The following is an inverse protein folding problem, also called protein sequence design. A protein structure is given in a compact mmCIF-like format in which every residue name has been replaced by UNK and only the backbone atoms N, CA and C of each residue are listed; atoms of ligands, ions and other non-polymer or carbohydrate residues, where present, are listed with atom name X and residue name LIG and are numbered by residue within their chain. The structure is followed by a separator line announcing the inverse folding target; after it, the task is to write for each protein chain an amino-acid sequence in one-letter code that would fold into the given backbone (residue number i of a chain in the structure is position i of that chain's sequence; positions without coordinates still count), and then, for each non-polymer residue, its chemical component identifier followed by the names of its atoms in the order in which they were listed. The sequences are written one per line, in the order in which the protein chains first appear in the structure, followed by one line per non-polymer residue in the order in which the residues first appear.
data_IF_909810361037
#
_entry.id   IF_909810361037
#
_cell.length_a   1.000
_cell.length_b   1.000
_cell.length_c   1.000
_cell.angle_alpha   90.00
_cell.angle_beta   90.00
_cell.angle_gamma   90.00
#
_symmetry.space_group_name_H-M   'P 1'
#
loop_
_entity.id
_entity.type
_entity.pdbx_description
1 polymer ?
#
# COMPACT_ATOMS: atom_id res chain seq x y z
N UNK A 1 43.63 -57.06 56.16
CA UNK A 1 43.55 -55.93 56.84
C UNK A 1 43.47 -54.74 56.74
N UNK A 2 43.11 -53.50 56.38
CA UNK A 2 41.60 -53.87 55.89
C UNK A 2 41.49 -53.10 54.45
N UNK A 3 40.20 -53.86 54.50
CA UNK A 3 39.57 -52.76 52.67
C UNK A 3 38.47 -51.68 53.68
N UNK A 4 38.67 -50.67 52.57
CA UNK A 4 37.78 -48.96 53.19
C UNK A 4 37.02 -48.61 51.64
N UNK A 5 35.75 -48.99 51.43
CA UNK A 5 34.65 -49.08 51.09
C UNK A 5 34.02 -47.30 50.85
N UNK A 6 34.59 -46.60 49.51
CA UNK A 6 33.91 -45.58 49.13
C UNK A 6 32.28 -45.76 48.82
N UNK A 7 31.47 -45.18 49.70
CA UNK A 7 30.05 -44.97 49.62
C UNK A 7 29.80 -44.15 48.57
N UNK A 8 29.03 -44.76 47.54
CA UNK A 8 28.29 -44.06 46.35
C UNK A 8 27.44 -42.72 46.77
N UNK A 9 27.96 -41.49 46.04
CA UNK A 9 26.76 -40.49 46.42
C UNK A 9 25.72 -40.33 45.55
N UNK A 10 24.33 -40.20 46.01
CA UNK A 10 23.52 -40.52 45.52
C UNK A 10 23.53 -39.02 44.49
N UNK A 11 23.59 -39.13 43.21
CA UNK A 11 23.25 -37.77 42.62
C UNK A 11 21.24 -37.82 42.88
N UNK A 12 21.07 -36.56 43.59
CA UNK A 12 19.35 -36.32 43.61
C UNK A 12 19.30 -35.54 42.09
N UNK A 13 18.33 -36.59 41.10
CA UNK A 13 18.07 -35.71 40.26
C UNK A 13 17.09 -34.82 40.52
N UNK A 14 16.79 -33.43 40.03
CA UNK A 14 15.89 -32.58 40.23
C UNK A 14 14.76 -32.75 39.39
N UNK A 15 13.69 -32.73 40.35
CA UNK A 15 12.23 -33.00 39.65
C UNK A 15 11.79 -32.61 38.07
N UNK A 16 11.68 -33.18 37.23
CA UNK A 16 11.92 -33.15 35.84
C UNK A 16 9.68 -32.85 36.08
N UNK A 17 9.38 -31.41 36.07
CA UNK A 17 7.82 -31.25 36.33
C UNK A 17 7.39 -31.49 34.45
N UNK A 18 6.72 -32.99 34.76
CA UNK A 18 6.74 -33.00 32.99
C UNK A 18 5.31 -31.97 32.47
N UNK A 19 4.90 -32.06 31.72
CA UNK A 19 4.18 -30.85 30.82
C UNK A 19 2.60 -31.08 30.57
N UNK A 20 2.17 -32.62 31.62
CA UNK A 20 1.11 -32.52 32.07
C UNK A 20 0.72 -32.08 33.24
N UNK A 21 1.73 -31.85 33.90
CA UNK A 21 1.79 -31.48 35.49
C UNK A 21 1.41 -30.20 35.62
N UNK A 22 2.19 -29.45 34.66
CA UNK A 22 1.79 -28.16 34.35
C UNK A 22 0.43 -27.74 33.62
N UNK A 23 0.11 -28.47 32.78
CA UNK A 23 -1.31 -28.67 31.94
C UNK A 23 -2.35 -28.53 33.23
N UNK A 24 -2.24 -29.70 34.10
CA UNK A 24 -3.54 -29.79 35.28
C UNK A 24 -3.35 -28.12 36.24
N UNK A 25 -1.70 -28.11 36.46
CA UNK A 25 -2.28 -26.87 37.25
C UNK A 25 -2.59 -25.34 37.32
N UNK A 26 -2.49 -25.12 35.95
CA UNK A 26 -2.95 -24.03 34.57
C UNK A 26 -4.68 -24.53 34.83
N UNK A 27 -4.77 -25.57 34.51
CA UNK A 27 -6.28 -25.83 34.75
C UNK A 27 -6.74 -25.38 36.45
N UNK A 28 -6.12 -25.41 37.32
CA UNK A 28 -7.17 -25.08 38.52
C UNK A 28 -6.68 -23.91 39.36
N UNK A 29 -5.48 -23.44 38.33
CA UNK A 29 -5.83 -22.10 39.64
C UNK A 29 -5.24 -20.95 38.56
N UNK A 30 -5.59 -21.01 36.61
CA UNK A 30 -5.72 -19.92 36.10
C UNK A 30 -4.14 -19.53 35.58
N UNK A 31 -3.08 -19.38 36.62
CA UNK A 31 -1.91 -19.53 36.16
C UNK A 31 -0.99 -20.88 37.00
N UNK A 32 0.50 -20.74 36.39
CA UNK A 32 1.48 -21.36 37.13
C UNK A 32 2.54 -20.42 37.58
N UNK A 33 2.82 -20.04 39.15
CA UNK A 33 3.96 -19.09 39.17
C UNK A 33 4.96 -20.54 38.90
N UNK A 34 6.17 -19.79 38.02
CA UNK A 34 7.59 -20.40 38.10
C UNK A 34 8.54 -19.78 39.14
N UNK A 35 8.97 -20.07 39.84
CA UNK A 35 10.30 -19.45 40.67
C UNK A 35 11.20 -19.36 39.79
N UNK A 36 12.05 -18.50 38.98
CA UNK A 36 13.10 -18.64 38.10
C UNK A 36 14.05 -17.70 39.05
N UNK A 37 14.84 -18.51 39.63
CA UNK A 37 16.11 -18.56 40.50
C UNK A 37 16.89 -17.92 39.45
N UNK A 38 18.19 -16.85 40.05
CA UNK A 38 19.22 -16.25 38.64
C UNK A 38 19.70 -17.15 37.73
N UNK A 39 19.13 -17.30 36.90
CA UNK A 39 20.14 -17.51 35.74
C UNK A 39 20.45 -16.42 35.08
N UNK A 40 21.32 -16.36 34.63
CA UNK A 40 22.37 -16.25 33.84
C UNK A 40 22.41 -16.50 32.42
N UNK A 41 21.49 -15.80 31.29
CA UNK A 41 20.81 -16.55 30.09
C UNK A 41 22.14 -15.43 29.04
N UNK A 42 23.27 -16.23 28.97
CA UNK A 42 23.87 -15.71 27.56
C UNK A 42 23.10 -15.81 26.54
N UNK A 43 22.42 -14.85 25.36
CA UNK A 43 21.65 -15.09 24.46
C UNK A 43 22.53 -14.82 23.50
N UNK A 44 23.46 -15.77 22.71
CA UNK A 44 24.83 -15.47 21.41
C UNK A 44 23.27 -15.39 20.22
N UNK A 45 22.53 -14.53 20.27
CA UNK A 45 21.36 -14.34 19.31
C UNK A 45 22.70 -14.14 17.66
N UNK A 46 22.59 -14.89 16.70
CA UNK A 46 23.28 -14.46 16.11
C UNK A 46 21.89 -14.15 15.27
N UNK A 47 21.85 -13.02 15.16
CA UNK A 47 20.82 -12.50 13.95
C UNK A 47 21.11 -12.68 12.94
N UNK A 48 20.86 -13.46 11.84
CA UNK A 48 20.94 -13.43 10.48
C UNK A 48 19.89 -12.58 9.99
N UNK A 49 20.85 -11.66 9.23
CA UNK A 49 19.60 -10.57 8.66
C UNK A 49 18.97 -11.22 7.69
N UNK A 50 17.44 -11.15 7.89
CA UNK A 50 16.55 -11.71 6.80
C UNK A 50 16.91 -11.29 5.69
N UNK A 51 17.38 -12.55 4.69
CA UNK A 51 17.61 -12.19 3.12
C UNK A 51 16.30 -11.12 2.55
N UNK A 52 17.35 -9.90 1.96
CA UNK A 52 16.45 -8.93 1.47
C UNK A 52 15.15 -9.44 0.53
N UNK A 53 13.69 -9.99 0.56
CA UNK A 53 12.74 -10.52 0.25
C UNK A 53 13.14 -9.51 -1.27
N UNK A 54 13.65 -10.22 -2.19
CA UNK A 54 13.57 -9.44 -3.52
C UNK A 54 12.45 -9.55 -4.03
N UNK A 55 11.36 -8.68 -4.38
CA UNK A 55 10.26 -8.28 -5.46
C UNK A 55 10.05 -9.64 -6.64
N UNK A 56 8.92 -10.64 -7.04
CA UNK A 56 9.10 -11.30 -8.21
C UNK A 56 8.65 -10.21 -9.12
N UNK A 57 9.35 -9.52 -9.72
CA UNK A 57 8.77 -8.58 -10.77
C UNK A 57 7.79 -8.61 -11.95
N UNK A 58 7.59 -10.55 -12.06
CA UNK A 58 6.86 -11.30 -12.96
C UNK A 58 5.42 -10.78 -11.96
N UNK A 59 5.20 -11.06 -11.14
CA UNK A 59 3.82 -10.65 -9.82
C UNK A 59 3.37 -9.32 -10.15
N UNK A 60 4.44 -8.46 -10.61
CA UNK A 60 4.13 -6.61 -10.82
C UNK A 60 3.39 -6.38 -11.72
N UNK A 61 2.01 -6.15 -11.26
CA UNK A 61 0.91 -6.17 -12.14
C UNK A 61 -0.21 -4.95 -12.15
N UNK A 62 0.14 -3.70 -12.27
CA UNK A 62 -0.88 -2.55 -11.76
C UNK A 62 -1.42 -2.28 -12.97
N UNK A 63 -1.44 -2.83 -13.53
CA UNK A 63 -2.57 -2.68 -14.87
C UNK A 63 -3.91 -3.95 -14.30
N UNK A 64 -3.89 -4.43 -13.75
CA UNK A 64 -4.68 -4.75 -13.03
C UNK A 64 -5.09 -4.43 -11.88
N UNK A 65 -4.52 -4.03 -11.38
CA UNK A 65 -4.97 -3.27 -9.76
C UNK A 65 -5.78 -1.99 -10.51
N UNK A 66 -5.25 -1.00 -11.83
CA UNK A 66 -6.44 -0.20 -12.32
C UNK A 66 -7.37 -0.60 -13.11
N UNK A 67 -7.27 -2.14 -14.17
CA UNK A 67 -8.33 -2.75 -14.57
C UNK A 67 -9.80 -3.37 -13.48
N UNK A 68 -9.32 -3.55 -11.93
CA UNK A 68 -10.41 -3.99 -11.04
C UNK A 68 -10.90 -2.44 -10.75
N UNK A 69 -9.81 -1.34 -10.23
CA UNK A 69 -10.64 -0.11 -9.81
C UNK A 69 -11.68 0.24 -10.71
N UNK A 70 -11.43 0.46 -12.21
CA UNK A 70 -12.03 0.85 -12.85
C UNK A 70 -13.37 0.04 -13.60
N UNK A 71 -13.56 -1.02 -12.73
CA UNK A 71 -14.99 -1.60 -12.74
C UNK A 71 -15.82 -0.99 -11.68
N UNK A 72 -15.35 0.16 -10.76
CA UNK A 72 -16.38 1.11 -10.29
C UNK A 72 -17.06 2.26 -11.05
N UNK A 73 -16.70 2.89 -12.28
CA UNK A 73 -16.93 3.13 -13.10
C UNK A 73 -17.35 2.88 -14.22
N UNK A 74 -17.58 1.60 -14.64
CA UNK A 74 -17.72 0.91 -15.73
C UNK A 74 -19.31 1.20 -15.81
N UNK A 75 -20.08 1.12 -16.97
CA UNK A 75 -21.18 1.30 -17.47
C UNK A 75 -21.90 0.00 -17.15
N UNK A 76 -21.57 -1.00 -17.70
CA UNK A 76 -22.22 -2.45 -17.61
C UNK A 76 -21.46 -3.29 -15.97
N UNK A 77 -21.02 -2.89 -15.46
CA UNK A 77 -20.37 -3.27 -14.53
C UNK A 77 -21.54 -2.87 -13.10
N UNK A 78 -21.79 -3.90 -11.87
CA UNK A 78 -22.70 -3.86 -11.13
C UNK A 78 -21.83 -2.98 -9.73
N UNK A 79 -20.20 -2.77 -9.55
CA UNK A 79 -19.69 -2.15 -9.08
C UNK A 79 -19.92 -0.43 -8.60
N UNK A 80 -20.20 0.05 -10.01
CA UNK A 80 -21.02 1.02 -10.50
C UNK A 80 -22.02 2.14 -9.46
N UNK A 81 -22.50 0.79 -9.30
CA UNK A 81 -23.46 1.53 -8.29
C UNK A 81 -23.53 1.43 -7.04
N UNK A 82 -22.36 1.24 -6.66
CA UNK A 82 -21.74 0.59 -5.49
C UNK A 82 -21.12 3.11 -5.23
N UNK A 83 -20.66 3.63 -6.07
CA UNK A 83 -20.29 4.69 -6.04
C UNK A 83 -20.71 5.49 -6.72
N UNK A 84 -22.16 5.86 -7.83
CA UNK A 84 -22.70 6.59 -8.80
C UNK A 84 -24.04 6.39 -8.28
N UNK A 85 -25.02 7.06 -8.76
CA UNK A 85 -26.28 6.99 -8.46
C UNK A 85 -27.07 5.97 -10.00
N UNK A 86 -28.24 5.12 -9.69
CA UNK A 86 -28.75 4.57 -10.53
C UNK A 86 -29.68 5.70 -11.51
N UNK A 87 -28.65 5.95 -12.66
CA UNK A 87 -29.46 7.11 -13.17
C UNK A 87 -30.19 7.00 -14.82
N UNK A 88 -30.39 5.14 -14.66
CA UNK A 88 -31.09 4.67 -15.49
C UNK A 88 -32.64 4.47 -15.80
N UNK A 89 -33.34 4.95 -17.01
CA UNK A 89 -34.76 5.49 -16.52
C UNK A 89 -35.76 3.89 -17.00
N UNK A 90 -36.45 4.36 -15.96
CA UNK A 90 -37.25 2.74 -15.65
C UNK A 90 -36.25 2.08 -14.83
N UNK A 91 -35.18 1.60 -14.15
CA UNK A 91 -34.90 1.02 -13.44
C UNK A 91 -35.32 1.55 -11.82
N UNK A 92 -35.66 0.62 -11.13
CA UNK A 92 -35.96 0.86 -9.21
C UNK A 92 -34.68 0.01 -8.74
N UNK A 93 -34.10 0.65 -7.79
CA UNK A 93 -33.02 0.69 -6.67
C UNK A 93 -33.82 -0.72 -6.19
N UNK A 94 -32.94 -1.78 -6.13
CA UNK A 94 -33.28 -2.79 -5.05
C UNK A 94 -32.01 -3.32 -4.63
N UNK A 95 -31.83 -2.47 -2.93
CA UNK A 95 -30.37 -3.05 -2.37
C UNK A 95 -30.06 -4.91 -2.22
N UNK A 96 -30.86 -5.91 -2.04
CA UNK A 96 -30.70 -6.89 -1.74
C UNK A 96 -30.40 -7.65 -3.41
N UNK A 97 -30.62 -7.25 -4.84
CA UNK A 97 -30.55 -7.44 -6.04
C UNK A 97 -28.97 -6.81 -6.54
N UNK A 98 -29.11 -5.74 -6.06
CA UNK A 98 -27.68 -5.12 -6.10
C UNK A 98 -26.16 -5.76 -5.16
N UNK A 99 -26.48 -5.95 -4.04
CA UNK A 99 -25.53 -6.87 -3.57
C UNK A 99 -25.39 -7.93 -3.57
N UNK A 100 -26.38 -8.63 -4.10
CA UNK A 100 -26.29 -9.92 -4.64
C UNK A 100 -25.01 -9.92 -6.25
N UNK A 101 -25.65 -9.24 -6.60
CA UNK A 101 -24.59 -9.27 -7.75
C UNK A 101 -23.79 -8.61 -7.69
N UNK A 102 -23.41 -7.56 -7.17
CA UNK A 102 -22.38 -7.03 -7.00
C UNK A 102 -20.89 -8.69 -6.41
N UNK A 103 -21.49 -9.34 -5.26
CA UNK A 103 -20.82 -10.50 -4.44
C UNK A 103 -20.33 -11.46 -5.29
N UNK A 104 -21.20 -11.94 -6.46
CA UNK A 104 -20.69 -12.76 -7.32
C UNK A 104 -19.67 -12.23 -8.44
N UNK A 105 -19.79 -11.14 -8.79
CA UNK A 105 -18.95 -10.35 -9.60
C UNK A 105 -17.62 -10.33 -8.78
N UNK A 106 -17.59 -9.85 -7.42
CA UNK A 106 -16.41 -9.83 -6.55
C UNK A 106 -15.41 -10.52 -6.58
N UNK A 107 -16.27 -11.93 -6.07
CA UNK A 107 -15.44 -13.34 -6.14
C UNK A 107 -15.15 -13.97 -7.73
N UNK A 108 -15.50 -13.17 -9.01
CA UNK A 108 -15.11 -13.75 -10.05
C UNK A 108 -14.01 -12.53 -10.31
N UNK A 109 -13.85 -11.29 -10.52
CA UNK A 109 -13.64 -10.44 -10.76
C UNK A 109 -11.99 -10.34 -9.46
N UNK A 110 -12.14 -10.61 -8.29
CA UNK A 110 -10.50 -10.72 -7.13
C UNK A 110 -9.98 -12.24 -7.66
N UNK A 111 -10.38 -13.34 -8.62
CA UNK A 111 -9.69 -14.38 -9.02
C UNK A 111 -9.20 -13.87 -10.18
N UNK A 112 -9.29 -13.00 -10.96
CA UNK A 112 -8.95 -12.12 -12.76
C UNK A 112 -8.02 -11.24 -12.40
N UNK A 113 -7.69 -10.45 -11.43
CA UNK A 113 -6.97 -9.36 -11.14
C UNK A 113 -5.65 -9.25 -10.27
N UNK A 114 -4.73 -9.31 -10.18
CA UNK A 114 -3.89 -9.66 -9.06
C UNK A 114 -4.51 -7.67 -8.51
N UNK A 115 -4.65 -7.91 -7.11
CA UNK A 115 -4.60 -6.59 -6.29
C UNK A 115 -4.30 -6.94 -4.87
N UNK A 116 -3.66 -5.69 -4.49
CA UNK A 116 -3.13 -5.58 -3.06
C UNK A 116 -4.58 -6.37 -1.87
N UNK A 117 -3.68 -6.83 -1.03
CA UNK A 117 -4.65 -7.56 0.13
C UNK A 117 -5.18 -6.12 0.62
N UNK A 118 -4.37 -4.97 0.63
CA UNK A 118 -5.14 -4.05 1.56
C UNK A 118 -6.38 -3.47 0.67
N UNK A 119 -6.26 -3.60 -0.68
CA UNK A 119 -7.28 -2.77 -1.07
C UNK A 119 -8.64 -3.41 -1.70
N UNK A 120 -8.02 -5.21 -1.67
CA UNK A 120 -8.90 -6.14 -1.15
C UNK A 120 -9.55 -5.80 -0.44
N UNK A 121 -9.38 -6.26 1.18
CA UNK A 121 -9.73 -6.13 2.24
C UNK A 121 -10.37 -4.61 2.18
N UNK A 122 -10.49 -3.41 1.91
CA UNK A 122 -11.15 -2.19 2.13
C UNK A 122 -12.33 -2.80 1.16
N UNK A 123 -12.46 -2.98 -0.04
CA UNK A 123 -13.39 -3.15 -1.27
C UNK A 123 -14.27 -4.05 -0.44
N UNK A 124 -13.66 -5.35 0.10
CA UNK A 124 -14.53 -6.53 0.55
C UNK A 124 -15.28 -5.80 1.59
N UNK A 125 -14.78 -4.83 2.76
CA UNK A 125 -15.53 -4.45 4.09
C UNK A 125 -16.72 -3.53 3.41
N UNK A 126 -16.29 -2.53 2.79
CA UNK A 126 -17.29 -1.78 1.69
C UNK A 126 -18.59 -1.99 1.00
N UNK A 127 -18.18 -3.44 0.46
CA UNK A 127 -19.40 -4.26 -0.46
C UNK A 127 -19.73 -5.03 0.97
N UNK A 128 -19.65 -5.93 1.43
CA UNK A 128 -19.84 -7.08 2.49
C UNK A 128 -20.07 -6.82 3.80
N UNK A 129 -20.95 -7.86 4.58
CA UNK A 129 -20.99 -7.77 5.90
C UNK A 129 -19.69 -7.68 6.65
N UNK A 130 -18.98 -6.69 7.56
CA UNK A 130 -18.50 -6.38 8.57
C UNK A 130 -18.88 -4.99 9.39
N UNK A 131 -18.08 -6.43 10.21
CA UNK A 131 -18.21 -5.81 12.06
C UNK A 131 -16.57 -4.62 12.19
N UNK A 132 -15.79 -4.72 11.04
CA UNK A 132 -14.71 -4.14 10.90
C UNK A 132 -14.67 -3.22 10.16
N UNK A 133 -14.10 -1.70 10.78
CA UNK A 133 -13.74 -0.41 9.73
C UNK A 133 -13.04 -0.74 8.60
N UNK A 134 -12.87 0.06 7.65
CA UNK A 134 -12.00 0.28 6.37
C UNK A 134 -11.50 1.73 6.71
N UNK A 135 -10.49 1.54 6.49
CA UNK A 135 -9.58 3.22 6.45
C UNK A 135 -9.14 3.63 5.27
N UNK A 136 -8.95 5.28 5.09
CA UNK A 136 -8.75 6.35 4.26
C UNK A 136 -8.49 7.50 5.16
N UNK A 137 -7.45 7.74 4.70
CA UNK A 137 -6.19 8.87 5.14
C UNK A 137 -6.61 8.71 6.70
N UNK A 138 -6.37 7.75 7.55
CA UNK A 138 -5.70 7.13 8.79
C UNK A 138 -7.14 7.68 9.66
N UNK A 139 -8.51 7.80 8.74
CA UNK A 139 -9.62 7.87 9.62
C UNK A 139 -10.26 6.38 9.22
N UNK A 140 -10.80 5.68 10.47
CA UNK A 140 -11.50 4.59 10.75
C UNK A 140 -13.30 5.04 9.24
N UNK A 141 -13.71 4.32 8.59
CA UNK A 141 -14.91 4.32 7.83
C UNK A 141 -15.74 3.33 8.57
N UNK A 142 -16.80 3.17 9.22
CA UNK A 142 -17.61 2.27 9.51
C UNK A 142 -18.63 1.80 8.70
N UNK A 143 -18.57 2.80 7.05
CA UNK A 143 -19.95 2.62 6.51
C UNK A 143 -19.40 0.92 5.54
N UNK A 144 -20.41 0.32 5.25
CA UNK A 144 -20.80 -1.11 4.76
C UNK A 144 -21.96 -0.87 4.03
N UNK A 145 -22.36 -1.37 2.64
CA UNK A 145 -23.88 -1.31 1.77
C UNK A 145 -24.68 -2.44 2.85
N UNK A 146 -23.91 -3.49 3.34
CA UNK A 146 -24.54 -4.54 4.46
C UNK A 146 -24.60 -4.00 6.00
N UNK A 147 -24.45 -3.01 6.06
CA UNK A 147 -24.85 -2.26 7.71
C UNK A 147 -26.14 -2.17 7.52
N UNK A 148 -26.44 -2.17 9.20
CA UNK A 148 -28.21 -2.46 9.55
C UNK A 148 -28.75 -0.67 9.19
N UNK A 149 -27.67 0.18 9.07
CA UNK A 149 -27.73 1.61 8.91
C UNK A 149 -28.31 1.46 7.32
N UNK A 150 -27.64 1.36 6.60
CA UNK A 150 -28.11 1.46 5.37
C UNK A 150 -29.54 0.94 4.62
N UNK A 151 -29.66 -0.82 5.13
CA UNK A 151 -30.48 -1.23 5.57
C UNK A 151 -31.81 -0.96 5.98
N UNK A 152 -32.08 -0.25 6.93
CA UNK A 152 -33.09 0.48 7.45
C UNK A 152 -33.38 1.63 6.92
N UNK A 153 -32.37 2.26 6.11
CA UNK A 153 -32.60 3.69 5.15
C UNK A 153 -33.28 2.89 3.76
N UNK A 154 -32.51 2.35 3.05
CA UNK A 154 -33.64 1.09 2.18
C UNK A 154 -34.88 1.13 2.42
N UNK A 155 -35.06 0.45 3.37
CA UNK A 155 -37.03 0.05 3.60
C UNK A 155 -37.43 1.33 3.99
N UNK A 156 -37.01 2.38 5.00
CA UNK A 156 -38.06 3.12 4.70
C UNK A 156 -37.96 4.36 3.51
N UNK A 157 -36.89 4.02 2.63
CA UNK A 157 -36.79 4.89 0.87
C UNK A 157 -37.03 4.20 -0.13
N UNK A 158 -38.07 3.10 -0.02
CA UNK A 158 -37.86 2.03 -1.15
C UNK A 158 -37.51 2.98 -3.07
N UNK A 159 -36.37 2.14 -3.99
CA UNK A 159 -36.48 2.48 -4.94
C UNK A 159 -35.57 3.49 -5.27
N UNK A 160 -35.39 4.36 -3.70
CA UNK A 160 -33.76 5.56 -3.60
C UNK A 160 -32.44 4.55 -3.49
N UNK A 161 -31.51 5.61 -4.21
CA UNK A 161 -30.21 4.78 -4.17
C UNK A 161 -29.80 5.78 -2.68
N UNK A 162 -28.69 4.72 -2.06
CA UNK A 162 -27.85 4.92 -1.16
C UNK A 162 -26.89 6.39 -0.65
N UNK A 163 -26.58 6.34 -2.02
CA UNK A 163 -25.88 7.46 -2.24
C UNK A 163 -26.15 8.91 -1.60
N UNK A 164 -27.98 9.23 -2.27
CA UNK A 164 -28.89 10.40 -1.44
C UNK A 164 -28.22 10.62 -0.03
N UNK A 165 -28.54 9.27 0.35
CA UNK A 165 -28.14 10.03 2.30
C UNK A 165 -26.53 9.58 2.66
N UNK A 166 -25.64 8.62 2.06
CA UNK A 166 -24.46 8.10 2.63
C UNK A 166 -23.24 9.11 1.60
N UNK A 167 -23.09 9.94 1.05
CA UNK A 167 -22.67 10.59 -0.17
C UNK A 167 -21.14 11.05 0.39
N UNK A 168 -21.53 11.52 1.77
CA UNK A 168 -19.87 11.48 2.37
C UNK A 168 -19.11 10.27 2.08
N UNK A 169 -19.57 9.13 2.82
CA UNK A 169 -18.85 8.02 2.89
C UNK A 169 -18.27 7.15 1.90
N UNK A 170 -19.55 7.40 0.59
CA UNK A 170 -19.66 6.40 -0.50
C UNK A 170 -18.23 7.71 -1.52
N UNK A 171 -18.17 8.67 -1.26
CA UNK A 171 -17.23 9.79 -1.67
C UNK A 171 -16.09 9.89 -0.95
N UNK A 172 -16.12 9.04 0.03
CA UNK A 172 -14.57 9.07 1.07
C UNK A 172 -13.75 7.20 0.26
N UNK A 173 -14.75 6.36 0.33
CA UNK A 173 -14.15 5.33 -0.81
C UNK A 173 -14.29 5.64 -2.41
N UNK A 174 -14.98 6.27 -2.95
CA UNK A 174 -14.52 6.59 -4.42
C UNK A 174 -13.17 7.51 -4.35
N UNK A 175 -13.01 8.33 -3.41
CA UNK A 175 -11.71 9.38 -3.21
C UNK A 175 -9.94 8.05 -3.18
N UNK A 176 -10.65 7.11 -2.19
CA UNK A 176 -9.66 6.28 -1.40
C UNK A 176 -8.92 5.26 -2.44
N UNK A 177 -9.86 4.76 -3.85
CA UNK A 177 -9.10 4.17 -5.08
C UNK A 177 -8.80 4.52 -6.20
N UNK A 178 -9.06 6.33 -6.12
CA UNK A 178 -9.08 7.28 -7.60
C UNK A 178 -8.56 8.45 -7.05
N UNK A 179 -7.55 8.79 -7.61
CA UNK A 179 -6.53 10.27 -7.87
C UNK A 179 -7.66 11.04 -9.02
N UNK A 180 -8.35 11.78 -9.00
CA UNK A 180 -9.46 12.70 -9.75
C UNK A 180 -8.84 13.72 -10.18
N UNK A 181 -9.33 15.45 -9.03
CA UNK A 181 -8.62 16.63 -9.86
C UNK A 181 -7.83 17.03 -8.68
N UNK A 182 -7.52 16.29 -7.61
CA UNK A 182 -7.17 16.36 -6.18
C UNK A 182 -5.54 16.51 -5.63
N UNK A 183 -4.96 15.90 -7.02
CA UNK A 183 -3.78 15.38 -7.31
C UNK A 183 -3.07 16.17 -6.13
N UNK A 184 -3.15 18.23 -6.52
CA UNK A 184 -2.52 19.13 -5.39
C UNK A 184 -2.70 18.84 -4.00
N UNK A 185 -3.66 19.20 -3.80
CA UNK A 185 -4.36 18.71 -2.69
C UNK A 185 -3.72 17.58 -1.64
N UNK A 186 -3.99 16.21 -2.57
CA UNK A 186 -3.37 15.12 -1.76
C UNK A 186 -1.78 15.40 -1.40
N UNK A 187 -1.10 15.81 -2.15
CA UNK A 187 0.67 16.42 -1.99
C UNK A 187 0.87 17.42 -0.73
N UNK A 188 -0.48 18.29 -0.47
CA UNK A 188 -0.41 19.62 0.41
C UNK A 188 -0.76 18.29 1.50
N UNK A 189 -1.68 17.77 1.74
CA UNK A 189 -2.10 16.59 3.01
C UNK A 189 -0.92 15.70 3.03
N UNK A 190 0.09 15.11 2.52
CA UNK A 190 0.69 14.48 2.42
C UNK A 190 1.99 15.58 3.20
N UNK A 191 2.33 16.36 2.80
CA UNK A 191 3.28 17.13 3.29
C UNK A 191 2.82 18.52 4.80
N UNK A 192 1.46 18.22 4.95
CA UNK A 192 1.34 19.15 6.35
C UNK A 192 1.05 17.80 7.21
N UNK A 193 1.07 16.64 6.93
CA UNK A 193 0.86 15.24 7.76
C UNK A 193 2.61 15.15 8.48
N UNK A 194 3.41 15.05 7.51
CA UNK A 194 4.70 15.22 7.58
C UNK A 194 5.43 16.03 8.29
N UNK A 195 4.70 17.51 8.71
CA UNK A 195 5.11 18.64 9.13
C UNK A 195 6.13 19.73 8.51
N UNK A 196 6.10 19.00 6.62
CA UNK A 196 6.95 19.52 5.44
C UNK A 196 6.34 20.85 4.43
N UNK A 197 5.02 20.94 4.78
CA UNK A 197 4.18 21.87 4.17
C UNK A 197 5.06 23.40 4.08
N UNK A 198 6.26 23.74 4.81
CA UNK A 198 6.78 25.01 4.79
C UNK A 198 7.98 24.46 4.22
N UNK A 199 8.59 23.95 4.25
CA UNK A 199 9.74 23.24 3.88
C UNK A 199 10.29 22.93 2.40
N UNK A 200 9.21 23.57 1.21
CA UNK A 200 9.57 22.87 -0.14
C UNK A 200 9.03 24.40 -0.98
N UNK A 201 9.39 25.10 -1.95
CA UNK A 201 9.29 25.76 -2.83
C UNK A 201 8.69 24.61 -4.06
N UNK A 202 7.32 24.31 -4.05
CA UNK A 202 6.91 23.59 -4.69
C UNK A 202 6.08 24.20 -5.61
N UNK A 203 6.80 23.87 -7.27
CA UNK A 203 6.42 24.14 -8.75
C UNK A 203 5.82 23.24 -9.27
N UNK A 204 4.25 23.75 -9.64
CA UNK A 204 3.43 22.66 -9.94
C UNK A 204 3.27 23.01 -11.62
N UNK A 205 3.80 22.20 -12.32
CA UNK A 205 3.91 22.01 -13.78
C UNK A 205 2.93 21.13 -14.29
N UNK A 206 1.93 21.60 -15.02
CA UNK A 206 1.29 20.96 -16.31
C UNK A 206 0.14 19.49 -15.50
N UNK A 207 -0.19 19.58 -14.16
CA UNK A 207 -0.78 18.69 -13.58
C UNK A 207 -2.06 18.56 -14.18
N UNK A 208 -2.59 18.97 -15.19
CA UNK A 208 -4.05 18.64 -16.10
C UNK A 208 -4.76 17.76 -15.17
N UNK A 209 -5.29 16.87 -15.53
CA UNK A 209 -6.47 15.75 -15.26
C UNK A 209 -5.67 14.72 -14.69
N UNK A 210 -5.10 14.64 -13.41
CA UNK A 210 -4.47 13.41 -12.97
C UNK A 210 -5.47 11.98 -13.10
N UNK A 211 -7.18 11.93 -12.73
CA UNK A 211 -7.93 10.65 -13.14
C UNK A 211 -6.81 9.34 -13.83
N UNK A 212 -6.79 8.95 -12.44
CA UNK A 212 -6.15 7.37 -12.65
C UNK A 212 -6.61 6.39 -11.25
N UNK A 213 -6.79 5.12 -11.55
CA UNK A 213 -7.23 4.72 -10.37
C UNK A 213 -5.89 3.90 -10.01
N UNK A 214 -6.19 4.05 -8.29
CA UNK A 214 -5.10 3.47 -7.30
C UNK A 214 -4.90 3.04 -5.85
N UNK A 215 -4.55 2.67 -4.74
CA UNK A 215 -4.57 2.59 -3.55
C UNK A 215 -4.08 3.64 -3.17
N UNK A 216 -4.86 4.62 -2.99
CA UNK A 216 -4.52 6.24 -2.77
C UNK A 216 -3.78 6.27 -1.23
N UNK A 217 -4.55 5.03 -0.60
CA UNK A 217 -3.43 5.01 1.05
C UNK A 217 -2.19 4.88 0.61
N UNK A 218 -1.94 3.74 0.15
CA UNK A 218 -0.62 3.33 -0.02
C UNK A 218 0.30 4.63 -0.86
N UNK A 219 -0.68 5.16 -1.85
CA UNK A 219 0.13 6.41 -2.91
C UNK A 219 0.67 7.69 -1.85
N UNK A 220 -0.19 7.79 -1.05
CA UNK A 220 0.13 9.23 0.16
C UNK A 220 1.40 8.20 0.99
N UNK A 221 0.80 7.48 1.49
CA UNK A 221 2.20 6.32 2.16
C UNK A 221 3.52 6.91 1.04
N UNK A 222 3.38 6.56 0.14
CA UNK A 222 4.65 6.75 -0.93
C UNK A 222 5.17 7.77 -0.81
N UNK A 223 4.66 8.52 -0.86
CA UNK A 223 4.90 10.56 -1.42
C UNK A 223 5.08 10.67 -0.26
N UNK A 224 4.79 10.18 1.40
CA UNK A 224 4.78 10.81 2.62
C UNK A 224 6.19 10.37 2.76
N UNK A 225 7.10 9.19 2.53
CA UNK A 225 8.30 8.52 2.56
C UNK A 225 8.97 9.77 1.46
N UNK A 226 8.65 9.68 -0.15
CA UNK A 226 9.56 10.70 -0.99
C UNK A 226 9.95 11.66 -0.36
N UNK A 227 8.69 12.52 -0.12
CA UNK A 227 8.98 14.05 0.41
C UNK A 227 9.67 13.81 1.72
N UNK A 228 9.94 13.15 2.43
CA UNK A 228 10.91 12.71 3.26
C UNK A 228 12.15 13.15 3.35
N UNK A 229 12.40 12.07 2.70
CA UNK A 229 13.67 11.44 1.90
C UNK A 229 14.39 12.84 1.29
N UNK A 230 13.56 13.82 0.53
CA UNK A 230 14.37 15.08 0.23
C UNK A 230 14.10 16.19 1.23
N UNK A 231 13.71 16.06 2.16
CA UNK A 231 13.64 16.46 3.33
C UNK A 231 15.00 16.84 4.20
N UNK A 232 15.54 15.38 4.24
CA UNK A 232 16.48 15.04 4.74
C UNK A 232 17.91 15.63 4.19
N UNK A 233 17.78 16.08 2.98
CA UNK A 233 18.68 16.54 1.88
C UNK A 233 18.73 18.46 1.67
N UNK A 234 17.69 19.09 2.28
CA UNK A 234 16.79 20.24 1.93
C UNK A 234 18.36 20.98 2.09
N UNK A 235 19.41 20.90 2.56
CA UNK A 235 20.34 21.41 1.93
C UNK A 235 21.41 21.77 0.44
N UNK A 236 20.84 20.20 0.15
CA UNK A 236 20.59 20.90 -1.18
C UNK A 236 19.66 21.48 -2.34
N UNK A 237 19.09 22.32 -1.40
CA UNK A 237 17.82 22.98 -2.20
C UNK A 237 16.61 22.68 -1.80
N UNK A 238 15.37 23.76 -1.45
CA UNK A 238 14.45 23.71 -1.18
C UNK A 238 13.43 23.25 -2.50
N UNK A 239 14.13 23.47 -3.47
CA UNK A 239 12.97 23.17 -4.82
C UNK A 239 12.47 21.92 -4.94
N UNK A 240 11.27 21.76 -5.35
CA UNK A 240 10.81 20.50 -5.96
C UNK A 240 9.57 20.94 -6.80
N UNK A 241 9.60 19.83 -7.98
CA UNK A 241 8.82 20.25 -9.29
C UNK A 241 8.08 19.12 -9.08
N UNK A 242 6.76 19.37 -9.33
CA UNK A 242 5.86 18.29 -9.46
C UNK A 242 5.44 18.49 -10.72
N UNK A 243 5.16 17.26 -12.18
CA UNK A 243 4.81 17.56 -12.86
C UNK A 243 3.93 16.25 -13.25
N UNK A 244 2.88 16.17 -14.42
CA UNK A 244 1.73 15.21 -14.50
C UNK A 244 2.02 14.89 -16.26
N UNK A 245 2.31 13.67 -16.86
CA UNK A 245 2.36 13.79 -18.13
C UNK A 245 1.37 12.53 -18.70
N UNK A 246 0.37 12.20 -19.79
CA UNK A 246 -0.16 11.77 -20.27
C UNK A 246 0.56 11.23 -22.01
N UNK A 247 0.82 10.03 -21.43
CA UNK A 247 1.19 9.06 -23.31
C UNK A 247 -0.10 8.31 -22.60
N UNK A 248 0.21 8.31 -24.19
CA UNK A 248 -0.35 6.85 -24.92
C UNK A 248 0.71 5.79 -25.48
N UNK A 249 -0.16 4.34 -24.74
CA UNK A 249 0.51 3.11 -25.79
C UNK A 249 -0.25 2.40 -26.12
N UNK A 250 -0.44 2.15 -27.59
CA UNK A 250 -1.34 1.61 -28.14
C UNK A 250 -3.42 2.52 -27.68
N UNK A 251 -3.88 1.23 -27.09
CA UNK A 251 -5.13 1.12 -26.09
C UNK A 251 -4.96 1.70 -24.65
N UNK A 252 -3.84 1.87 -24.33
CA UNK A 252 -2.87 2.41 -22.81
C UNK A 252 -3.32 3.75 -22.91
N UNK A 253 -3.82 4.04 -21.90
CA UNK A 253 -3.44 5.80 -21.43
C UNK A 253 -2.50 5.33 -20.00
N UNK A 254 -1.38 6.10 -20.27
CA UNK A 254 -0.85 6.41 -19.26
C UNK A 254 -0.92 7.99 -18.64
N UNK A 255 -0.34 7.85 -17.22
CA UNK A 255 -0.50 9.16 -16.18
C UNK A 255 1.11 9.19 -15.57
N UNK A 256 1.98 9.84 -16.59
CA UNK A 256 3.30 9.89 -15.27
C UNK A 256 3.46 10.89 -14.52
N UNK A 257 3.50 10.56 -12.90
CA UNK A 257 4.23 11.70 -12.41
C UNK A 257 5.52 11.69 -11.76
N UNK A 258 6.09 12.71 -12.07
CA UNK A 258 7.24 13.43 -11.87
C UNK A 258 7.02 13.82 -10.61
N UNK A 259 7.95 13.56 -9.96
CA UNK A 259 8.49 14.50 -8.22
C UNK A 259 10.08 14.51 -8.23
N UNK A 260 10.60 16.06 -8.60
CA UNK A 260 12.10 16.46 -8.71
C UNK A 260 12.24 16.99 -7.55
N UNK A 261 13.38 16.41 -7.07
CA UNK A 261 14.35 17.41 -6.10
C UNK A 261 15.27 18.29 -7.18
N UNK A 262 14.84 19.32 -6.94
CA UNK A 262 15.59 20.32 -8.42
C UNK A 262 16.91 20.39 -7.67
N UNK A 263 18.25 20.66 -8.62
CA UNK A 263 19.10 20.54 -8.45
C UNK A 263 19.90 19.45 -7.75
N UNK A 264 19.13 18.73 -7.33
CA UNK A 264 19.80 17.64 -6.72
C UNK A 264 20.05 16.44 -7.43
N UNK A 265 21.50 15.54 -7.02
CA UNK A 265 22.61 14.60 -7.90
C UNK A 265 22.23 13.11 -7.34
N UNK A 266 22.57 12.20 -7.62
CA UNK A 266 22.94 11.03 -7.19
C UNK A 266 24.23 10.74 -7.02
N UNK A 267 24.82 10.87 -5.69
CA UNK A 267 26.48 10.62 -5.44
C UNK A 267 26.76 9.32 -5.61
N UNK A 268 26.11 8.02 -5.70
CA UNK A 268 26.38 7.03 -6.38
C UNK A 268 25.79 6.80 -7.34
N UNK A 269 26.75 5.60 -8.02
CA UNK A 269 26.04 4.48 -9.28
C UNK A 269 24.35 4.54 -9.27
N UNK A 270 23.50 4.53 -10.19
CA UNK A 270 22.39 4.47 -10.08
C UNK A 270 22.14 2.60 -10.24
N UNK A 271 22.53 1.96 -9.13
CA UNK A 271 22.37 0.57 -9.08
C UNK A 271 21.62 -0.18 -7.58
N UNK A 272 21.19 -1.44 -7.82
CA UNK A 272 20.44 -1.66 -7.14
C UNK A 272 20.85 -1.30 -5.42
N UNK A 273 22.45 -2.55 -5.46
CA UNK A 273 23.40 -2.63 -4.61
C UNK A 273 23.90 -1.13 -3.89
N UNK A 274 23.66 -0.97 -4.66
CA UNK A 274 24.46 1.05 -4.20
C UNK A 274 23.33 1.70 -3.77
N UNK A 275 22.56 1.86 -4.22
CA UNK A 275 20.80 2.79 -4.20
C UNK A 275 19.64 2.23 -2.99
N UNK A 276 19.50 0.85 -3.28
CA UNK A 276 18.18 0.79 -2.74
C UNK A 276 18.19 -0.22 -1.53
N UNK A 277 17.72 0.75 -0.61
CA UNK A 277 17.89 0.76 0.93
C UNK A 277 17.26 1.82 1.63
N UNK A 278 16.78 1.43 2.51
CA UNK A 278 16.26 2.73 3.62
C UNK A 278 14.91 3.16 3.21
N UNK A 279 14.81 4.31 3.13
CA UNK A 279 13.81 5.09 2.52
C UNK A 279 12.97 4.51 0.76
N UNK A 280 14.22 3.89 -0.15
CA UNK A 280 13.71 3.69 -0.96
C UNK A 280 13.42 2.29 -1.65
N UNK A 281 13.65 1.45 -0.52
CA UNK A 281 13.35 -0.11 -0.43
C UNK A 281 11.59 0.01 0.73
N UNK A 282 11.77 1.14 0.92
CA UNK A 282 9.49 1.03 1.76
C UNK A 282 9.04 1.64 0.39
N UNK A 283 9.54 2.54 -0.37
CA UNK A 283 8.69 3.35 -1.23
C UNK A 283 8.19 2.13 -2.28
N UNK A 284 9.88 0.97 -2.51
CA UNK A 284 9.92 0.01 -3.63
C UNK A 284 8.10 -0.76 -2.89
N UNK A 285 8.52 -0.91 -1.76
CA UNK A 285 7.28 -2.33 -1.31
C UNK A 285 6.18 -1.06 -1.33
N UNK A 286 5.82 -0.32 -1.23
CA UNK A 286 5.07 0.59 -1.19
C UNK A 286 3.99 0.30 -2.61
N UNK A 287 4.93 0.95 -3.54
CA UNK A 287 4.37 1.38 -5.10
C UNK A 287 4.18 -0.32 -5.69
N UNK A 288 4.95 -1.39 -4.98
CA UNK A 288 5.04 -2.56 -5.53
C UNK A 288 3.42 -3.29 -6.28
N UNK A 289 2.93 -3.29 -7.08
CA UNK A 289 1.33 -3.61 -7.89
C UNK A 289 0.92 -2.11 -7.90
N UNK A 290 1.52 -0.81 -7.51
CA UNK A 290 0.20 0.34 -7.48
C UNK A 290 0.96 0.71 -8.97
N UNK A 291 2.09 1.43 -9.10
CA UNK A 291 2.57 2.42 -10.57
C UNK A 291 3.88 1.27 -11.27
N UNK A 292 4.26 1.56 -12.36
CA UNK A 292 5.65 1.59 -12.66
C UNK A 292 6.25 2.48 -11.98
N UNK A 293 7.48 2.36 -11.66
CA UNK A 293 8.79 3.04 -11.05
C UNK A 293 9.67 2.85 -11.41
N UNK A 294 10.16 4.15 -11.50
CA UNK A 294 11.88 4.68 -11.95
C UNK A 294 12.52 5.98 -11.25
N UNK A 295 13.82 5.83 -11.12
CA UNK A 295 14.54 6.98 -10.92
C UNK A 295 15.37 7.35 -12.11
N UNK A 296 15.57 8.63 -11.94
CA UNK A 296 16.15 9.24 -13.07
C UNK A 296 17.12 10.34 -12.06
N UNK A 297 18.19 10.32 -12.75
CA UNK A 297 19.33 11.44 -11.87
C UNK A 297 20.63 11.12 -12.80
N UNK A 298 21.17 12.39 -12.53
CA UNK A 298 22.95 12.42 -12.73
C UNK A 298 23.65 12.05 -11.75
N UNK A 299 24.02 11.19 -12.18
CA UNK A 299 25.25 10.26 -11.29
C UNK A 299 26.29 9.87 -11.78
N UNK A 300 27.37 9.58 -11.37
CA UNK A 300 28.61 9.40 -11.67
C UNK A 300 29.22 8.67 -12.72
N UNK A 301 27.96 7.71 -13.24
CA UNK A 301 28.09 6.44 -14.37
C UNK A 301 27.42 7.34 -15.68
N UNK A 302 27.89 8.20 -16.70
CA UNK A 302 27.07 9.14 -17.48
C UNK A 302 26.09 8.00 -18.77
N UNK A 303 26.51 6.72 -18.95
CA UNK A 303 25.75 5.68 -19.79
C UNK A 303 24.79 5.58 -19.23
N UNK A 304 24.17 5.81 -17.82
CA UNK A 304 22.79 4.73 -16.77
C UNK A 304 22.77 6.39 -16.41
N UNK A 305 21.39 6.94 -16.88
CA UNK A 305 20.90 8.25 -15.62
C UNK A 305 19.05 8.19 -15.43
N UNK A 306 18.94 6.80 -15.95
CA UNK A 306 17.39 6.16 -15.21
C UNK A 306 17.49 4.62 -14.84
N UNK A 307 17.16 4.71 -13.84
CA UNK A 307 16.93 2.97 -13.00
C UNK A 307 14.74 2.77 -13.17
N UNK A 308 15.17 1.49 -13.58
CA UNK A 308 13.51 1.24 -13.60
C UNK A 308 13.73 0.28 -12.31
N UNK A 309 12.88 -0.04 -11.40
CA UNK A 309 12.94 -0.10 -10.25
C UNK A 309 11.79 -1.56 -9.93
N UNK A 310 10.37 -0.28 -10.29
CA UNK A 310 9.25 -1.23 -10.70
C UNK A 310 8.94 -0.83 -12.12
N UNK A 311 8.73 -2.40 -12.91
CA UNK A 311 8.27 -2.44 -14.23
C UNK A 311 7.85 -3.48 -14.56
N UNK A 312 7.20 -3.98 -15.59
CA UNK A 312 6.89 -5.43 -16.14
C UNK A 312 7.80 -5.68 -17.44
N UNK A 313 8.59 -6.77 -16.78
CA UNK A 313 9.49 -7.62 -18.02
C UNK A 313 9.15 -7.37 -18.86
N UNK A 314 7.78 -7.99 -19.53
CA UNK A 314 7.40 -8.22 -20.75
C UNK A 314 7.27 -7.06 -21.69
N UNK A 315 7.26 -5.93 -21.09
CA UNK A 315 7.63 -4.45 -21.74
C UNK A 315 8.72 -4.28 -22.59
N UNK A 316 10.06 -4.79 -22.58
CA UNK A 316 11.36 -4.83 -23.29
C UNK A 316 11.86 -3.50 -22.29
N UNK A 317 11.04 -2.75 -21.12
CA UNK A 317 12.45 -2.46 -20.36
C UNK A 317 13.40 -3.05 -19.49
N UNK A 318 14.14 -2.20 -19.64
CA UNK A 318 15.45 -2.89 -18.99
C UNK A 318 16.22 -2.21 -17.40
N UNK A 319 16.39 -2.76 -16.66
CA UNK A 319 16.70 -2.19 -15.35
C UNK A 319 17.65 -0.84 -15.01
N UNK A 320 17.91 -0.82 -16.17
CA UNK A 320 19.14 0.55 -16.21
C UNK A 320 19.56 0.94 -17.69
N UNK A 321 18.96 2.05 -17.98
CA UNK A 321 18.84 2.82 -19.22
C UNK A 321 19.12 4.31 -19.12
N UNK A 322 19.88 4.66 -20.36
CA UNK A 322 20.15 6.19 -20.61
C UNK A 322 19.03 6.67 -21.65
N UNK A 323 17.99 7.91 -20.85
CA UNK A 323 17.29 8.55 -21.25
C UNK A 323 17.82 9.63 -21.81
N UNK A 324 16.66 10.10 -23.00
CA UNK A 324 17.76 11.55 -23.38
C UNK A 324 16.94 12.83 -23.27
N UNK A 325 15.86 12.58 -21.97
CA UNK A 325 15.41 13.59 -21.34
C UNK A 325 16.18 14.30 -20.37
N UNK A 326 16.19 16.16 -20.21
CA UNK A 326 16.99 16.56 -18.86
C UNK A 326 16.75 16.44 -18.43
N UNK A 327 17.75 16.10 -17.52
CA UNK A 327 17.53 15.85 -16.10
C UNK A 327 17.99 17.03 -15.02
N UNK A 328 17.01 17.53 -14.47
CA UNK A 328 17.02 18.84 -13.72
C UNK A 328 17.24 18.75 -11.85
N UNK A 329 17.42 17.28 -11.74
CA UNK A 329 17.53 16.93 -10.21
C UNK A 329 17.10 15.79 -10.54
N UNK A 330 16.86 15.14 -9.01
CA UNK A 330 16.78 13.59 -8.37
C UNK A 330 15.35 13.38 -8.54
N UNK A 331 15.05 12.43 -9.50
CA UNK A 331 13.45 12.39 -9.99
C UNK A 331 12.77 11.01 -9.37
N UNK A 332 11.50 11.08 -8.92
CA UNK A 332 10.84 9.90 -9.20
C UNK A 332 10.36 10.08 -10.50
N UNK A 333 9.77 8.76 -10.90
CA UNK A 333 9.11 8.53 -11.89
C UNK A 333 8.37 7.59 -11.88
N UNK A 334 6.62 8.09 -11.59
CA UNK A 334 5.77 6.86 -11.39
C UNK A 334 4.58 7.12 -12.62
N UNK A 335 4.10 5.65 -13.13
CA UNK A 335 3.47 5.61 -14.46
C UNK A 335 2.03 4.46 -13.30
N UNK A 336 1.35 5.80 -13.85
CA UNK A 336 -0.11 4.83 -13.57
C UNK A 336 -0.71 4.68 -14.47
N UNK A 337 -1.47 3.67 -14.78
CA UNK A 337 -2.51 3.24 -16.09
C UNK A 337 -3.99 3.84 -15.83
N UNK A 338 -4.78 4.03 -16.89
CA UNK A 338 -5.91 4.74 -16.82
C UNK A 338 -6.83 4.44 -17.84
#
# INVERSE_FOLDING_TARGET
MAENEIGKLDVMEDPVITTTELANAYKKNGYVPIDLGEVEISITDKKRKPESATFDLNKHKPIDVTAFLSLFSSDDHPFKYLVHDLTKPGQTFILERLLKEVEEKFAIETRKYLIPKSLYSRSRVFIGPSNISWYFKDKPMSFSFHSDQVKKWCSENPNKHPLLHFQSEINAFKESIRVEENLKELIEFVLAKKGLLTSFDIDYEKIGRPNFYTDVDAFISGLGIIFNSFHQRIQNGNKVRVALETKRDGNQRMRILKITHVGSTCAKELKETELLGGDLKEVEKIFYQLCDWSITSINPNPNINKMNLLFNPTTGKKPYEKTEETIDGFTHVLTFYS
#
